data_IF_572449595793
#
_entry.id   IF_572449595793
#
_cell.length_a   1.000
_cell.length_b   1.000
_cell.length_c   1.000
_cell.angle_alpha   90.00
_cell.angle_beta   90.00
_cell.angle_gamma   90.00
#
_symmetry.space_group_name_H-M   'P 1'
#
loop_
_entity.id
_entity.type
_entity.pdbx_description
1 polymer ?
#
# COMPACT_ATOMS: atom_id res chain seq x y z
N UNK A 1 91.95 -5.64 -14.14
CA UNK A 1 92.69 -4.61 -15.03
C UNK A 1 92.13 -3.20 -14.58
N UNK A 2 92.61 -2.46 -14.01
CA UNK A 2 93.01 -0.66 -14.03
C UNK A 2 91.52 0.08 -13.70
N UNK A 3 91.35 0.77 -12.43
CA UNK A 3 91.88 2.10 -11.96
C UNK A 3 90.88 2.86 -12.92
N UNK A 4 90.45 3.77 -11.83
CA UNK A 4 90.73 4.78 -10.92
C UNK A 4 89.87 6.08 -11.44
N UNK A 5 88.98 6.88 -10.49
CA UNK A 5 89.33 7.94 -9.64
C UNK A 5 88.11 8.77 -9.73
N UNK A 6 87.90 9.02 -8.66
CA UNK A 6 88.61 10.75 -8.19
C UNK A 6 86.89 11.41 -8.06
N UNK A 7 86.93 12.29 -6.92
CA UNK A 7 86.27 13.54 -6.60
C UNK A 7 85.30 14.02 -5.76
N UNK A 8 85.96 14.28 -4.55
CA UNK A 8 85.39 14.24 -3.48
C UNK A 8 85.19 16.15 -3.86
N UNK A 9 83.76 16.54 -3.35
CA UNK A 9 83.47 18.18 -2.98
C UNK A 9 82.22 18.30 -2.07
N UNK A 10 82.47 18.66 -0.97
CA UNK A 10 82.00 19.17 0.39
C UNK A 10 81.34 20.40 0.09
N UNK A 11 79.71 20.75 0.04
CA UNK A 11 79.93 21.57 0.52
C UNK A 11 78.36 22.01 1.33
N UNK A 12 78.83 22.02 2.62
CA UNK A 12 77.46 22.18 3.78
C UNK A 12 77.14 23.65 3.53
N UNK A 13 76.00 24.02 3.63
CA UNK A 13 75.00 24.90 3.77
C UNK A 13 73.83 24.50 4.29
N UNK A 14 73.38 25.20 5.52
CA UNK A 14 72.80 25.05 6.33
C UNK A 14 71.09 25.67 5.60
N UNK A 15 70.32 24.98 5.58
CA UNK A 15 68.73 26.17 5.52
C UNK A 15 67.90 25.58 6.36
N UNK A 16 67.45 25.93 7.71
CA UNK A 16 66.07 26.51 8.36
C UNK A 16 65.01 26.04 7.52
N UNK A 17 64.56 25.14 6.97
CA UNK A 17 63.19 26.03 6.50
C UNK A 17 62.18 24.92 7.49
N UNK A 18 61.24 25.72 8.27
CA UNK A 18 60.40 25.12 8.84
C UNK A 18 59.57 24.74 8.24
N UNK A 19 59.06 23.34 7.56
CA UNK A 19 57.95 22.78 7.07
C UNK A 19 56.70 23.02 7.87
N UNK A 20 55.89 24.24 7.86
CA UNK A 20 54.93 23.74 8.45
C UNK A 20 54.07 22.95 7.31
N UNK A 21 53.95 21.88 8.27
CA UNK A 21 53.12 20.52 7.52
C UNK A 21 51.61 21.16 7.94
N UNK A 22 50.63 21.97 7.22
CA UNK A 22 49.91 21.90 7.48
C UNK A 22 48.92 20.85 6.91
N UNK A 23 48.45 20.22 8.29
CA UNK A 23 47.58 18.58 8.49
C UNK A 23 46.15 19.52 7.52
N UNK A 24 45.91 18.68 6.64
CA UNK A 24 45.01 19.31 5.98
C UNK A 24 43.88 18.75 6.60
N UNK A 25 42.98 19.92 7.46
CA UNK A 25 42.24 19.94 8.60
C UNK A 25 40.61 18.77 7.20
N UNK A 26 41.20 17.44 7.68
CA UNK A 26 39.58 16.63 6.65
C UNK A 26 38.09 17.42 7.31
N UNK A 27 37.49 18.48 6.43
CA UNK A 27 36.54 19.02 7.04
C UNK A 27 35.58 17.82 7.11
N UNK A 28 35.71 17.49 8.88
CA UNK A 28 34.60 16.48 9.14
C UNK A 28 33.36 16.70 8.02
N UNK A 29 32.83 15.48 7.40
CA UNK A 29 31.26 15.15 6.52
C UNK A 29 30.32 16.06 7.72
N UNK A 30 29.52 17.24 6.86
CA UNK A 30 28.69 18.13 7.82
C UNK A 30 28.04 16.56 8.93
N UNK A 31 27.33 17.49 9.58
CA UNK A 31 26.84 16.52 10.46
C UNK A 31 25.08 16.56 10.39
N UNK A 32 24.72 14.85 9.81
CA UNK A 32 23.63 14.74 9.22
C UNK A 32 22.25 15.39 10.37
N UNK A 33 22.41 15.67 11.06
CA UNK A 33 21.85 15.64 11.96
C UNK A 33 21.17 17.66 12.04
N UNK A 34 22.30 17.45 12.28
CA UNK A 34 22.56 19.40 12.14
C UNK A 34 23.76 20.28 13.33
N UNK A 35 23.87 21.55 13.40
CA UNK A 35 24.30 21.53 13.76
C UNK A 35 23.54 22.71 15.58
N UNK A 36 22.51 22.69 15.21
CA UNK A 36 21.85 23.50 16.49
C UNK A 36 21.36 21.90 17.25
N UNK A 37 21.31 22.52 18.70
CA UNK A 37 20.84 21.20 19.86
C UNK A 37 19.58 21.94 20.70
N UNK A 38 19.20 21.72 21.08
CA UNK A 38 17.36 22.02 21.99
C UNK A 38 18.29 21.44 23.52
N UNK A 39 19.19 20.40 23.62
CA UNK A 39 19.88 20.42 24.86
C UNK A 39 20.66 19.57 25.34
N UNK A 40 21.59 19.41 26.15
CA UNK A 40 22.54 18.19 26.20
C UNK A 40 22.56 17.77 28.02
N UNK A 41 22.26 16.19 28.12
CA UNK A 41 22.18 15.36 28.53
C UNK A 41 23.44 14.42 28.78
N UNK A 42 23.72 14.24 30.10
CA UNK A 42 25.27 13.65 30.13
C UNK A 42 26.30 14.18 29.12
N UNK A 43 26.24 14.76 28.53
CA UNK A 43 27.56 15.71 27.91
C UNK A 43 27.02 15.28 26.22
N UNK A 44 25.83 14.46 26.20
CA UNK A 44 25.64 14.05 24.65
C UNK A 44 24.29 15.25 24.45
N UNK A 45 25.20 15.80 23.12
CA UNK A 45 24.00 16.91 22.46
C UNK A 45 23.07 16.16 22.24
N UNK A 46 21.52 16.92 22.35
CA UNK A 46 19.97 16.41 22.09
C UNK A 46 20.43 17.37 20.38
N UNK A 47 20.11 16.60 19.21
CA UNK A 47 20.17 17.99 18.20
C UNK A 47 18.77 17.72 17.69
N UNK A 48 18.24 20.00 17.69
CA UNK A 48 17.19 20.31 17.40
C UNK A 48 16.36 19.40 16.25
N UNK A 49 16.84 18.83 15.35
CA UNK A 49 16.18 18.13 14.20
C UNK A 49 15.88 16.82 14.80
N UNK A 50 15.97 16.01 15.89
CA UNK A 50 15.50 15.09 16.61
C UNK A 50 14.05 15.64 17.65
N UNK A 51 14.66 16.86 18.13
CA UNK A 51 13.46 17.46 18.91
C UNK A 51 12.26 17.53 18.38
N UNK A 52 12.42 18.43 16.97
CA UNK A 52 10.98 18.33 16.08
C UNK A 52 10.94 17.29 15.90
N UNK A 53 11.15 16.37 15.20
CA UNK A 53 10.43 14.90 15.13
C UNK A 53 9.86 14.32 16.06
N UNK A 54 10.18 14.30 17.32
CA UNK A 54 10.05 13.74 18.63
C UNK A 54 8.09 14.89 19.14
N UNK A 55 8.49 15.56 18.54
CA UNK A 55 7.27 16.76 19.14
C UNK A 55 6.53 16.74 18.43
N UNK A 56 6.80 16.68 16.89
CA UNK A 56 5.49 16.24 16.03
C UNK A 56 4.95 15.22 16.33
N UNK A 57 5.71 14.10 16.49
CA UNK A 57 5.25 12.74 16.61
C UNK A 57 4.10 12.66 17.81
N UNK A 58 4.60 13.45 19.06
CA UNK A 58 3.67 13.11 20.25
C UNK A 58 2.85 13.96 20.41
N UNK A 59 2.78 15.19 20.02
CA UNK A 59 1.93 16.41 19.90
C UNK A 59 0.88 16.88 18.68
N UNK A 60 1.80 16.30 17.48
CA UNK A 60 1.05 16.67 16.34
C UNK A 60 1.25 18.01 16.00
N UNK A 61 1.87 19.16 16.99
CA UNK A 61 2.63 19.92 17.11
C UNK A 61 3.84 20.21 16.26
N UNK A 62 4.10 21.46 15.48
CA UNK A 62 5.22 22.07 15.06
C UNK A 62 6.46 22.23 16.50
N UNK A 63 7.39 22.41 16.56
CA UNK A 63 7.94 22.37 18.16
C UNK A 63 8.14 24.50 18.11
N UNK A 64 7.98 24.64 16.99
CA UNK A 64 7.58 26.46 17.19
C UNK A 64 6.49 26.75 17.28
N UNK A 65 5.69 26.37 17.32
CA UNK A 65 4.02 26.66 17.48
C UNK A 65 3.76 26.10 19.34
N UNK A 66 4.88 25.98 20.08
CA UNK A 66 4.79 25.22 21.37
C UNK A 66 4.42 26.67 22.21
N UNK A 67 3.85 26.47 23.07
CA UNK A 67 3.96 27.70 24.35
C UNK A 67 5.11 27.03 25.37
N UNK A 68 5.79 28.31 26.25
CA UNK A 68 6.89 27.36 26.58
C UNK A 68 6.87 26.53 27.66
N UNK A 69 5.81 26.54 28.30
CA UNK A 69 5.54 25.17 29.07
C UNK A 69 5.07 23.76 28.25
N UNK A 70 4.87 24.00 27.23
CA UNK A 70 4.38 23.12 26.27
C UNK A 70 5.93 22.55 25.35
N UNK A 71 6.45 23.22 25.49
CA UNK A 71 8.06 23.01 24.91
C UNK A 71 9.12 22.33 26.19
N UNK A 72 8.79 23.07 27.19
CA UNK A 72 9.73 22.46 28.39
C UNK A 72 9.47 21.24 28.65
N UNK A 73 8.03 20.60 28.56
CA UNK A 73 7.57 19.05 28.38
C UNK A 73 7.94 18.26 27.46
N UNK A 74 7.62 18.75 26.04
CA UNK A 74 8.44 18.18 24.90
C UNK A 74 10.03 17.90 24.77
N UNK A 75 10.89 19.10 26.02
CA UNK A 75 12.33 18.69 26.50
C UNK A 75 12.43 17.60 26.72
N UNK A 76 11.87 17.43 27.92
CA UNK A 76 11.56 16.80 29.17
C UNK A 76 11.34 15.40 28.35
N UNK A 77 10.47 15.19 27.79
CA UNK A 77 10.30 13.84 26.78
C UNK A 77 11.49 13.32 26.32
N UNK A 78 11.85 13.98 24.97
CA UNK A 78 13.14 13.96 24.48
C UNK A 78 14.48 13.65 25.03
N UNK A 79 14.74 14.13 26.56
CA UNK A 79 15.64 14.07 27.51
C UNK A 79 15.62 12.58 27.91
N UNK A 80 13.90 12.47 28.52
CA UNK A 80 13.76 10.77 28.76
C UNK A 80 13.96 9.83 27.84
N UNK A 81 13.65 10.41 26.85
CA UNK A 81 13.89 8.94 25.87
C UNK A 81 16.04 8.39 25.62
N UNK A 82 16.16 9.87 25.80
CA UNK A 82 17.96 9.46 25.53
C UNK A 82 18.69 9.20 26.91
N UNK A 83 18.31 8.94 28.32
CA UNK A 83 18.49 8.54 29.18
C UNK A 83 17.69 6.91 29.52
N UNK A 84 16.88 6.71 29.01
CA UNK A 84 16.36 5.26 29.14
C UNK A 84 17.39 4.27 27.42
N UNK A 85 17.50 5.21 27.31
CA UNK A 85 18.34 4.36 25.73
C UNK A 85 19.84 4.32 26.30
N UNK A 86 19.99 5.65 26.91
CA UNK A 86 21.41 5.21 27.77
C UNK A 86 21.53 4.05 29.04
N UNK A 87 20.65 4.24 29.17
CA UNK A 87 20.34 3.17 30.64
C UNK A 87 20.63 1.44 29.76
N UNK A 88 19.89 1.59 28.51
CA UNK A 88 19.58 0.25 28.36
C UNK A 88 20.68 -0.84 27.41
N UNK A 89 21.53 0.49 26.84
CA UNK A 89 23.29 0.31 26.22
C UNK A 89 24.04 -0.10 27.57
N UNK A 90 23.89 0.59 28.80
CA UNK A 90 24.70 0.16 29.90
C UNK A 90 24.60 -1.15 30.40
N UNK A 91 23.01 -1.26 30.34
CA UNK A 91 22.08 -2.80 30.90
C UNK A 91 22.89 -3.99 30.06
N UNK A 92 23.62 -3.46 28.91
CA UNK A 92 23.77 -4.62 28.11
C UNK A 92 22.61 -4.91 26.69
N UNK A 93 20.99 -5.16 27.49
CA UNK A 93 19.79 -5.68 26.84
C UNK A 93 20.09 -5.27 25.38
N UNK A 94 20.17 -4.01 24.66
CA UNK A 94 20.64 -3.90 23.42
C UNK A 94 21.21 -5.44 22.87
N UNK A 95 22.49 -6.25 23.59
CA UNK A 95 22.92 -7.22 22.86
C UNK A 95 22.25 -8.70 22.96
N UNK A 96 21.11 -8.71 23.51
CA UNK A 96 20.08 -9.63 23.49
C UNK A 96 19.72 -10.00 21.97
N UNK A 97 20.17 -11.31 21.75
CA UNK A 97 19.57 -12.14 20.48
C UNK A 97 18.40 -11.41 19.51
N UNK A 98 17.27 -11.73 20.46
CA UNK A 98 16.34 -11.10 19.80
C UNK A 98 16.11 -9.72 19.36
N UNK A 99 16.40 -8.98 20.64
CA UNK A 99 16.47 -7.05 20.77
C UNK A 99 17.25 -6.76 19.61
N UNK A 100 18.57 -7.34 19.46
CA UNK A 100 19.84 -6.66 18.47
C UNK A 100 19.00 -7.54 16.75
N UNK A 101 18.50 -8.22 16.96
CA UNK A 101 17.57 -8.49 15.11
C UNK A 101 16.73 -8.12 15.23
N UNK A 102 15.71 -7.93 16.43
CA UNK A 102 14.44 -6.71 15.92
C UNK A 102 15.28 -5.33 15.90
N UNK A 103 16.00 -4.68 15.97
CA UNK A 103 16.72 -3.42 16.22
C UNK A 103 17.38 -3.68 14.88
N UNK A 104 17.94 -4.19 14.26
CA UNK A 104 18.61 -4.65 12.90
C UNK A 104 17.29 -4.91 11.95
N UNK A 105 16.63 -5.38 12.05
CA UNK A 105 15.34 -5.52 11.03
C UNK A 105 14.98 -4.05 10.72
N UNK A 106 14.54 -3.18 11.99
CA UNK A 106 13.95 -1.89 12.29
C UNK A 106 14.63 -0.85 11.29
N UNK A 107 16.15 -0.89 11.39
CA UNK A 107 17.02 -0.17 10.41
C UNK A 107 17.23 -0.17 9.31
N UNK A 108 16.87 -1.71 8.81
CA UNK A 108 16.58 -2.27 7.43
C UNK A 108 15.82 -1.83 6.87
N UNK A 109 14.72 -2.07 7.54
CA UNK A 109 13.23 -1.28 7.02
C UNK A 109 13.32 -0.24 6.42
N UNK A 110 13.67 0.93 7.99
CA UNK A 110 14.03 2.36 7.47
C UNK A 110 14.37 2.77 6.61
N UNK A 111 16.20 2.14 6.48
CA UNK A 111 16.66 2.57 5.31
C UNK A 111 16.26 1.99 3.48
N UNK A 112 15.43 0.86 3.57
CA UNK A 112 15.04 0.43 2.27
C UNK A 112 13.97 1.42 2.27
N UNK A 113 12.90 1.60 2.99
CA UNK A 113 12.05 2.88 2.70
C UNK A 113 12.58 3.97 2.59
N UNK A 114 13.49 4.58 2.69
CA UNK A 114 14.33 5.45 2.55
C UNK A 114 14.19 5.68 1.13
N UNK A 115 15.19 5.07 0.32
CA UNK A 115 15.70 4.58 -0.48
C UNK A 115 15.03 4.23 -2.08
N UNK A 116 13.51 3.53 -1.57
CA UNK A 116 12.02 3.32 -1.80
C UNK A 116 11.59 5.01 -2.71
N UNK A 117 11.39 5.29 -1.41
CA UNK A 117 10.95 6.60 -1.61
C UNK A 117 11.66 7.71 -2.47
N UNK A 118 12.95 8.02 -2.38
CA UNK A 118 14.04 8.43 -3.13
C UNK A 118 14.15 7.88 -4.92
N UNK A 119 14.23 6.74 -4.09
CA UNK A 119 13.84 5.79 -6.35
C UNK A 119 12.97 6.28 -7.11
N UNK A 120 11.49 6.07 -6.56
CA UNK A 120 9.77 6.83 -6.58
C UNK A 120 10.26 8.21 -7.21
N UNK A 121 10.73 9.18 -6.50
CA UNK A 121 10.93 10.45 -6.87
C UNK A 121 11.92 11.08 -7.74
N UNK A 122 12.65 9.76 -8.19
CA UNK A 122 13.67 9.88 -9.73
C UNK A 122 12.98 9.17 -10.61
N UNK A 123 11.77 8.42 -10.54
CA UNK A 123 10.96 7.42 -11.33
C UNK A 123 9.88 7.19 -11.25
N UNK A 124 9.07 8.61 -11.35
CA UNK A 124 7.86 8.78 -11.17
C UNK A 124 6.47 7.79 -12.13
N UNK A 125 5.74 7.56 -11.82
CA UNK A 125 4.64 7.02 -12.97
C UNK A 125 4.65 7.66 -13.87
N UNK A 126 4.76 7.78 -15.16
CA UNK A 126 4.50 8.72 -16.27
C UNK A 126 2.83 8.52 -16.49
N UNK A 127 2.06 9.65 -17.01
CA UNK A 127 1.14 9.51 -17.53
C UNK A 127 0.79 8.35 -18.85
N UNK A 128 1.87 8.16 -19.09
CA UNK A 128 1.72 7.11 -20.77
C UNK A 128 1.82 5.76 -19.64
N UNK A 129 2.50 5.38 -18.96
CA UNK A 129 2.43 4.26 -18.25
C UNK A 129 1.23 4.13 -17.78
N UNK A 130 0.72 4.81 -16.90
CA UNK A 130 -0.69 5.03 -16.44
C UNK A 130 -1.99 4.45 -17.05
N UNK A 131 -1.84 5.38 -18.34
CA UNK A 131 -2.58 5.10 -19.22
C UNK A 131 -3.03 3.42 -19.92
N UNK A 132 -1.53 3.35 -20.22
CA UNK A 132 -1.33 1.85 -20.84
C UNK A 132 -1.67 0.86 -19.72
N UNK A 133 -1.72 0.64 -17.90
CA UNK A 133 -2.22 0.41 -16.95
C UNK A 133 -3.67 0.22 -17.00
N UNK A 134 -4.20 1.53 -17.15
CA UNK A 134 -5.96 1.70 -17.71
C UNK A 134 -6.44 0.96 -18.82
N UNK A 135 -6.12 0.85 -19.90
CA UNK A 135 -6.44 0.31 -20.72
C UNK A 135 -6.34 -0.75 -20.99
N UNK A 136 -5.06 -1.50 -20.38
CA UNK A 136 -5.12 -3.02 -20.14
C UNK A 136 -6.72 -3.40 -19.35
N UNK A 137 -6.63 -2.57 -17.82
CA UNK A 137 -7.79 -3.30 -17.18
C UNK A 137 -9.06 -2.75 -17.62
N UNK A 138 -9.77 -1.81 -18.41
CA UNK A 138 -10.70 -1.38 -19.08
C UNK A 138 -11.47 -2.64 -19.23
N UNK A 139 -11.60 -3.57 -20.13
CA UNK A 139 -12.19 -5.15 -20.04
C UNK A 139 -12.35 -5.64 -18.80
N UNK A 140 -12.15 -5.71 -17.40
CA UNK A 140 -11.95 -6.09 -16.21
C UNK A 140 -13.19 -4.91 -15.83
N UNK A 141 -13.12 -3.69 -15.49
CA UNK A 141 -13.63 -2.49 -15.19
C UNK A 141 -14.50 -2.53 -15.42
N UNK A 142 -14.79 -2.24 -16.63
CA UNK A 142 -16.42 -1.95 -17.68
C UNK A 142 -17.06 -3.27 -18.08
N UNK A 143 -18.10 -2.70 -18.88
CA UNK A 143 -18.74 -3.70 -19.70
C UNK A 143 -19.19 -5.10 -18.58
N UNK A 144 -19.52 -4.67 -17.16
CA UNK A 144 -20.36 -5.64 -16.72
C UNK A 144 -21.67 -5.19 -16.98
N UNK A 145 -22.48 -6.25 -16.90
CA UNK A 145 -24.22 -6.57 -17.15
C UNK A 145 -24.88 -6.68 -15.81
N UNK A 146 -25.56 -5.67 -15.74
CA UNK A 146 -26.25 -5.61 -14.16
C UNK A 146 -27.94 -5.73 -14.58
N UNK A 147 -28.10 -6.33 -13.87
CA UNK A 147 -29.79 -6.94 -14.05
C UNK A 147 -30.68 -6.68 -12.96
N UNK A 148 -32.07 -5.25 -13.22
CA UNK A 148 -32.61 -5.14 -12.15
C UNK A 148 -34.14 -5.96 -12.51
N UNK A 149 -34.11 -7.36 -11.38
CA UNK A 149 -35.19 -8.17 -11.23
C UNK A 149 -36.09 -8.19 -10.30
N UNK A 150 -37.18 -9.09 -10.77
CA UNK A 150 -37.91 -9.67 -9.17
C UNK A 150 -37.92 -11.23 -9.51
N UNK A 151 -38.08 -12.16 -8.44
CA UNK A 151 -37.79 -13.32 -8.25
C UNK A 151 -38.80 -14.50 -7.43
N UNK A 152 -39.16 -14.83 -7.73
CA UNK A 152 -39.86 -15.93 -6.58
C UNK A 152 -39.66 -17.78 -6.70
N UNK A 153 -39.14 -17.69 -5.92
CA UNK A 153 -38.55 -19.11 -5.53
C UNK A 153 -39.41 -20.04 -4.76
N UNK A 154 -39.66 -20.87 -4.87
CA UNK A 154 -40.89 -21.96 -4.84
C UNK A 154 -39.65 -23.14 -4.65
N UNK A 155 -40.80 -24.25 -3.60
CA UNK A 155 -39.82 -25.65 -3.48
C UNK A 155 -40.08 -26.51 -4.47
N UNK A 156 -41.04 -26.52 -5.46
CA UNK A 156 -41.33 -27.34 -6.53
C UNK A 156 -41.62 -27.20 -7.96
N UNK A 157 -41.42 -27.61 -9.05
CA UNK A 157 -41.82 -27.58 -10.55
C UNK A 157 -43.05 -27.20 -10.44
N UNK A 158 -43.91 -27.69 -10.08
CA UNK A 158 -45.54 -27.47 -10.57
C UNK A 158 -45.92 -26.20 -9.84
N UNK A 159 -45.01 -25.80 -8.67
CA UNK A 159 -45.15 -24.45 -7.72
C UNK A 159 -45.07 -23.19 -8.65
N UNK A 160 -43.97 -23.27 -9.36
CA UNK A 160 -43.54 -22.67 -10.39
C UNK A 160 -44.07 -22.36 -11.35
N UNK A 161 -44.43 -23.54 -12.17
CA UNK A 161 -45.26 -23.58 -13.29
C UNK A 161 -47.10 -22.82 -12.73
N UNK A 162 -47.34 -23.02 -11.81
CA UNK A 162 -48.51 -22.30 -11.29
C UNK A 162 -48.66 -20.97 -11.19
N UNK A 163 -47.01 -20.26 -10.79
CA UNK A 163 -46.38 -18.94 -11.18
C UNK A 163 -47.18 -18.60 -12.10
N UNK A 164 -46.36 -19.20 -12.92
CA UNK A 164 -46.18 -19.11 -14.63
C UNK A 164 -47.49 -19.09 -15.17
N UNK A 165 -48.39 -19.57 -14.60
CA UNK A 165 -50.06 -19.77 -15.25
C UNK A 165 -50.90 -18.39 -14.70
N UNK A 166 -50.28 -18.13 -13.57
CA UNK A 166 -51.42 -17.29 -13.28
C UNK A 166 -50.49 -15.87 -13.55
N UNK A 167 -49.31 -15.56 -14.12
CA UNK A 167 -48.91 -14.00 -14.48
C UNK A 167 -49.82 -14.18 -16.28
N UNK A 168 -49.68 -15.40 -16.62
CA UNK A 168 -50.32 -15.23 -17.48
C UNK A 168 -51.78 -15.06 -18.03
N UNK A 169 -52.59 -14.92 -16.89
CA UNK A 169 -53.53 -14.39 -16.51
C UNK A 169 -54.21 -13.43 -15.87
N UNK A 170 -52.67 -12.79 -15.90
CA UNK A 170 -52.59 -10.80 -15.81
C UNK A 170 -52.52 -10.76 -14.19
N UNK A 171 -51.97 -11.75 -13.10
CA UNK A 171 -51.95 -11.28 -11.96
C UNK A 171 -50.38 -10.84 -12.13
N UNK A 172 -50.42 -9.81 -10.78
CA UNK A 172 -49.09 -8.83 -10.76
C UNK A 172 -48.06 -9.80 -9.97
N UNK A 173 -46.82 -10.02 -10.57
CA UNK A 173 -46.04 -10.47 -10.27
C UNK A 173 -45.42 -10.32 -8.12
N UNK A 174 -45.67 -8.90 -7.93
CA UNK A 174 -45.47 -8.41 -6.79
C UNK A 174 -46.29 -9.23 -5.75
N UNK A 175 -47.90 -9.79 -6.34
CA UNK A 175 -48.34 -10.28 -5.07
C UNK A 175 -48.49 -11.78 -5.77
N UNK A 176 -48.07 -12.14 -6.22
CA UNK A 176 -47.43 -13.73 -6.27
C UNK A 176 -46.03 -13.93 -5.37
N UNK A 177 -45.55 -13.15 -5.17
CA UNK A 177 -44.23 -13.33 -4.84
C UNK A 177 -44.54 -12.84 -3.39
N UNK A 178 -45.38 -11.89 -2.73
CA UNK A 178 -45.87 -12.00 -2.04
C UNK A 178 -46.53 -13.48 -0.86
N UNK A 179 -47.45 -13.66 -1.48
CA UNK A 179 -47.99 -15.25 -1.53
C UNK A 179 -47.68 -16.29 -1.04
N UNK A 180 -46.16 -16.83 -2.27
CA UNK A 180 -46.16 -17.96 -2.80
C UNK A 180 -44.80 -18.26 -2.45
N UNK A 181 -43.37 -17.22 -2.46
CA UNK A 181 -42.12 -17.37 -2.17
C UNK A 181 -42.11 -17.56 -0.92
N UNK A 182 -40.61 -18.71 -1.27
CA UNK A 182 -40.18 -18.73 0.28
C UNK A 182 -38.84 -19.00 0.32
N UNK A 183 -38.81 -17.48 -0.30
CA UNK A 183 -37.68 -16.35 0.16
C UNK A 183 -37.57 -15.27 0.52
N UNK A 184 -36.43 -14.87 0.97
CA UNK A 184 -36.55 -13.24 2.45
C UNK A 184 -36.59 -12.27 1.40
N UNK A 185 -37.01 -12.36 -0.48
CA UNK A 185 -37.55 -11.47 -1.03
C UNK A 185 -38.94 -11.04 -1.22
N UNK A 186 -39.53 -12.53 -0.99
CA UNK A 186 -40.96 -12.58 -0.98
C UNK A 186 -41.76 -11.62 -0.18
N UNK A 187 -41.55 -10.87 0.95
CA UNK A 187 -42.62 -9.75 1.46
C UNK A 187 -42.14 -8.63 0.61
N UNK A 188 -41.26 -8.70 0.13
CA UNK A 188 -40.82 -6.86 -0.86
C UNK A 188 -41.14 -7.24 -2.53
N UNK A 189 -41.97 -8.34 -2.21
CA UNK A 189 -42.93 -8.36 -4.11
C UNK A 189 -41.56 -9.21 -4.60
N UNK A 190 -40.97 -9.66 -4.34
CA UNK A 190 -39.75 -10.34 -4.76
C UNK A 190 -38.41 -9.97 -5.10
N UNK A 191 -38.35 -8.54 -4.95
CA UNK A 191 -37.38 -7.60 -5.44
C UNK A 191 -35.89 -7.92 -5.21
N UNK A 192 -34.75 -7.97 -5.96
CA UNK A 192 -33.49 -8.44 -5.72
C UNK A 192 -33.02 -7.33 -5.91
N UNK A 193 -33.28 -6.10 -6.45
CA UNK A 193 -32.94 -4.60 -7.04
C UNK A 193 -31.49 -5.18 -7.86
N UNK A 194 -30.86 -3.91 -8.23
CA UNK A 194 -29.58 -4.43 -9.21
C UNK A 194 -28.49 -5.48 -8.26
N UNK A 195 -28.59 -6.49 -9.47
CA UNK A 195 -27.13 -7.45 -9.11
C UNK A 195 -26.56 -7.62 -10.36
N UNK A 196 -24.90 -8.22 -10.03
CA UNK A 196 -24.43 -8.82 -11.32
C UNK A 196 -24.49 -9.86 -11.09
N UNK A 197 -23.18 -10.76 -12.08
CA UNK A 197 -23.10 -12.15 -12.13
C UNK A 197 -22.45 -12.90 -11.71
N UNK A 198 -21.66 -12.10 -10.66
CA UNK A 198 -20.71 -12.82 -9.69
C UNK A 198 -21.62 -12.54 -8.17
N UNK A 199 -23.19 -11.94 -7.76
CA UNK A 199 -24.00 -11.68 -7.00
C UNK A 199 -25.01 -12.76 -6.86
N UNK A 200 -24.98 -13.48 -7.85
CA UNK A 200 -26.51 -14.59 -8.40
C UNK A 200 -25.75 -15.44 -8.59
N UNK A 201 -27.06 -16.80 -8.38
CA UNK A 201 -26.68 -17.78 -8.78
C UNK A 201 -26.74 -18.11 -10.31
N UNK A 202 -26.06 -18.63 -11.03
CA UNK A 202 -25.58 -18.59 -12.20
C UNK A 202 -26.90 -18.63 -13.35
N UNK A 203 -27.90 -19.86 -12.93
CA UNK A 203 -28.86 -20.08 -13.91
C UNK A 203 -29.92 -19.45 -13.85
N UNK A 204 -30.07 -18.09 -12.46
CA UNK A 204 -30.86 -17.03 -12.48
C UNK A 204 -29.99 -16.02 -13.56
N UNK A 205 -28.78 -15.81 -13.39
CA UNK A 205 -28.14 -14.90 -14.63
C UNK A 205 -27.72 -15.23 -15.87
N UNK A 206 -27.81 -16.49 -16.47
CA UNK A 206 -28.04 -16.60 -17.72
C UNK A 206 -29.64 -16.29 -18.05
N UNK A 207 -30.48 -17.03 -17.24
CA UNK A 207 -32.04 -16.50 -17.48
C UNK A 207 -32.16 -14.91 -17.95
N UNK A 208 -31.50 -13.75 -16.80
CA UNK A 208 -31.76 -12.80 -17.04
C UNK A 208 -31.01 -12.29 -18.28
N UNK A 209 -29.62 -13.09 -18.72
CA UNK A 209 -29.14 -12.42 -20.10
C UNK A 209 -29.46 -12.89 -21.15
N UNK A 210 -30.72 -14.01 -21.38
CA UNK A 210 -31.54 -14.62 -22.34
C UNK A 210 -32.54 -13.93 -22.86
N UNK A 211 -33.64 -12.75 -21.39
CA UNK A 211 -34.43 -12.81 -21.49
C UNK A 211 -34.87 -10.96 -22.01
N UNK A 212 -36.04 -10.68 -22.48
CA UNK A 212 -36.11 -9.21 -22.61
C UNK A 212 -36.52 -8.34 -21.81
N UNK A 213 -36.13 -7.48 -21.26
CA UNK A 213 -36.62 -6.53 -20.68
C UNK A 213 -38.08 -6.18 -20.61
N UNK A 214 -38.67 -6.32 -19.23
CA UNK A 214 -40.07 -6.39 -18.88
C UNK A 214 -40.92 -7.38 -18.98
N UNK A 215 -40.28 -8.41 -19.24
CA UNK A 215 -40.81 -10.12 -19.43
C UNK A 215 -40.25 -10.79 -18.44
N UNK A 216 -41.37 -11.93 -17.73
CA UNK A 216 -41.26 -12.93 -17.05
C UNK A 216 -40.68 -14.07 -17.84
N UNK A 217 -39.77 -14.87 -16.85
CA UNK A 217 -39.63 -16.48 -17.22
C UNK A 217 -40.82 -17.27 -17.68
N UNK A 218 -40.62 -17.94 -19.07
CA UNK A 218 -41.86 -18.63 -19.16
C UNK A 218 -41.84 -19.99 -19.45
N UNK A 219 -40.63 -20.60 -18.29
CA UNK A 219 -40.22 -21.82 -17.58
C UNK A 219 -39.62 -21.66 -16.49
N UNK A 220 -39.70 -22.56 -15.33
CA UNK A 220 -39.07 -22.56 -14.23
C UNK A 220 -37.66 -22.53 -14.28
N UNK A 221 -36.64 -21.61 -13.53
CA UNK A 221 -35.48 -21.67 -13.45
C UNK A 221 -35.07 -22.71 -12.33
N UNK A 222 -34.20 -23.90 -12.73
CA UNK A 222 -33.78 -24.54 -11.62
C UNK A 222 -32.41 -24.14 -10.93
N UNK A 223 -32.25 -24.09 -9.45
CA UNK A 223 -31.06 -23.64 -8.93
C UNK A 223 -31.08 -25.05 -7.43
N UNK A 224 -29.94 -24.77 -6.67
CA UNK A 224 -29.88 -25.22 -5.68
C UNK A 224 -30.87 -24.63 -4.34
N UNK A 225 -31.97 -23.53 -4.50
CA UNK A 225 -32.75 -23.02 -3.95
C UNK A 225 -34.08 -23.26 -4.24
N UNK A 226 -33.90 -24.11 -5.03
CA UNK A 226 -35.20 -24.56 -5.69
C UNK A 226 -35.67 -23.84 -7.31
N UNK A 227 -37.21 -23.70 -7.25
CA UNK A 227 -37.02 -23.41 -8.77
C UNK A 227 -37.91 -21.60 -8.68
N UNK A 228 -37.02 -21.21 -9.76
CA UNK A 228 -37.29 -19.44 -9.94
C UNK A 228 -38.15 -19.47 -11.22
N UNK A 229 -38.90 -18.50 -10.95
CA UNK A 229 -39.61 -17.29 -11.63
C UNK A 229 -38.94 -16.05 -11.61
N UNK A 230 -38.68 -15.47 -12.77
CA UNK A 230 -37.67 -14.38 -12.74
C UNK A 230 -38.44 -13.44 -13.73
N UNK A 231 -39.06 -12.26 -13.29
CA UNK A 231 -39.26 -10.70 -14.20
C UNK A 231 -38.10 -10.12 -14.40
N UNK A 232 -37.19 -9.81 -15.59
CA UNK A 232 -36.45 -8.91 -15.88
C UNK A 232 -36.85 -7.34 -15.77
N UNK A 233 -36.91 -6.89 -15.28
CA UNK A 233 -37.82 -5.07 -14.82
C UNK A 233 -36.28 -3.84 -15.94
N UNK A 234 -35.10 -4.44 -15.63
CA UNK A 234 -34.45 -3.92 -16.43
C UNK A 234 -32.81 -4.58 -16.81
N UNK A 235 -32.02 -3.95 -17.30
CA UNK A 235 -30.83 -4.50 -17.61
C UNK A 235 -29.79 -3.16 -18.17
N UNK A 236 -28.90 -2.73 -17.36
CA UNK A 236 -27.58 -1.91 -17.58
C UNK A 236 -26.19 -2.66 -17.87
N UNK A 237 -25.66 -1.62 -18.66
CA UNK A 237 -23.78 -2.35 -18.69
C UNK A 237 -23.71 -1.10 -17.78
N UNK A 238 -22.54 -1.48 -17.09
CA UNK A 238 -21.86 -0.55 -16.27
C UNK A 238 -21.06 0.13 -16.92
N UNK A 239 -20.71 1.17 -16.88
CA UNK A 239 -19.46 2.11 -17.32
C UNK A 239 -18.21 1.62 -16.56
N UNK A 240 -17.11 1.30 -17.10
CA UNK A 240 -15.97 1.35 -16.37
C UNK A 240 -15.85 2.82 -15.76
N UNK A 241 -14.97 3.04 -14.34
CA UNK A 241 -14.86 4.17 -13.67
C UNK A 241 -13.81 5.14 -14.82
N UNK A 242 -13.80 6.25 -14.96
CA UNK A 242 -12.92 7.00 -15.74
C UNK A 242 -11.29 6.87 -15.24
N UNK A 243 -10.38 7.09 -16.25
CA UNK A 243 -9.03 7.80 -15.86
C UNK A 243 -8.90 8.35 -14.61
N UNK A 244 -9.57 9.32 -14.98
CA UNK A 244 -9.35 10.76 -13.80
C UNK A 244 -9.90 9.70 -12.42
N UNK A 245 -11.02 9.11 -12.16
CA UNK A 245 -11.61 7.96 -10.65
C UNK A 245 -10.74 7.46 -10.30
N UNK A 246 -9.54 6.50 -10.96
CA UNK A 246 -9.20 5.70 -10.74
C UNK A 246 -7.41 6.03 -10.54
N UNK A 247 -7.15 7.21 -11.47
CA UNK A 247 -5.84 8.08 -11.72
C UNK A 247 -4.86 7.81 -10.44
N UNK A 248 -5.42 7.86 -9.09
CA UNK A 248 -4.18 7.83 -7.78
C UNK A 248 -3.78 6.19 -7.46
N UNK A 249 -5.13 5.01 -7.79
CA UNK A 249 -5.10 3.94 -7.37
C UNK A 249 -3.95 3.11 -8.66
N UNK A 250 -4.59 3.79 -9.82
CA UNK A 250 -2.95 3.19 -11.04
C UNK A 250 -1.42 3.68 -10.40
N UNK A 251 -1.91 5.09 -10.48
CA UNK A 251 -0.26 5.67 -10.39
C UNK A 251 0.18 4.78 -9.08
N UNK A 252 -0.43 4.18 -8.02
CA UNK A 252 0.36 3.22 -6.51
C UNK A 252 0.57 2.19 -7.12
N UNK A 253 -0.51 1.78 -8.31
CA UNK A 253 0.15 0.60 -9.39
C UNK A 253 1.38 0.50 -9.74
N UNK A 254 1.28 1.47 -10.44
CA UNK A 254 2.47 1.69 -11.64
C UNK A 254 3.85 1.81 -10.68
N UNK A 255 4.04 2.75 -9.62
CA UNK A 255 4.93 2.87 -9.02
C UNK A 255 5.36 1.42 -7.67
N UNK A 256 4.41 0.72 -7.33
CA UNK A 256 4.55 -0.69 -6.71
C UNK A 256 5.43 -1.39 -8.04
N UNK A 257 4.67 -1.53 -9.01
CA UNK A 257 5.61 -2.29 -10.14
C UNK A 257 6.84 -1.91 -10.64
N UNK A 258 6.89 -0.76 -10.85
CA UNK A 258 8.71 0.39 -10.89
C UNK A 258 9.46 -0.24 -10.07
N UNK A 259 8.91 -0.05 -8.36
CA UNK A 259 9.52 -1.05 -7.33
C UNK A 259 9.89 -1.72 -7.27
N UNK A 260 9.22 -3.03 -7.42
CA UNK A 260 9.61 -4.22 -7.61
C UNK A 260 10.30 -4.58 -8.90
N UNK A 261 10.49 -4.03 -9.72
CA UNK A 261 11.14 -4.37 -11.22
C UNK A 261 12.30 -4.18 -10.54
N UNK A 262 12.72 -2.68 -9.70
CA UNK A 262 14.14 -2.29 -9.50
C UNK A 262 14.72 -3.03 -8.35
N UNK A 263 14.23 -3.92 -7.19
CA UNK A 263 14.20 -5.18 -6.27
C UNK A 263 14.82 -6.01 -7.12
N UNK A 264 14.25 -6.51 -8.42
CA UNK A 264 13.99 -8.02 -9.00
C UNK A 264 15.60 -7.61 -9.23
N UNK A 265 16.10 -6.36 -9.85
CA UNK A 265 17.20 -5.76 -10.51
C UNK A 265 18.27 -6.20 -9.39
N UNK A 266 18.06 -5.89 -8.43
CA UNK A 266 19.45 -5.72 -7.66
C UNK A 266 19.62 -7.35 -6.95
N UNK A 267 18.51 -7.91 -6.80
CA UNK A 267 18.73 -9.21 -6.33
C UNK A 267 19.29 -9.66 -7.70
N UNK A 268 18.93 -10.27 -8.68
CA UNK A 268 19.55 -10.43 -9.45
C UNK A 268 20.96 -10.28 -9.67
N UNK A 269 21.46 -8.96 -9.51
CA UNK A 269 23.17 -8.84 -9.30
C UNK A 269 23.89 -9.19 -8.40
N UNK A 270 22.87 -9.26 -7.04
CA UNK A 270 23.60 -9.79 -5.59
C UNK A 270 23.84 -11.15 -6.12
N UNK A 271 24.97 -11.39 -5.78
CA UNK A 271 25.70 -12.64 -5.16
C UNK A 271 24.88 -12.68 -3.86
N UNK A 272 23.84 -14.35 -4.08
CA UNK A 272 23.32 -14.33 -3.14
C UNK A 272 24.14 -15.94 -2.89
N UNK A 273 24.03 -16.41 -0.98
CA UNK A 273 24.79 -17.45 -1.28
C UNK A 273 23.92 -18.13 0.20
N UNK A 274 23.16 -18.69 -0.20
CA UNK A 274 22.09 -19.49 1.33
C UNK A 274 22.43 -19.93 2.48
N UNK A 275 22.40 -19.85 3.34
CA UNK A 275 23.21 -20.13 4.80
C UNK A 275 22.66 -21.70 5.21
N UNK A 276 23.12 -22.14 5.17
CA UNK A 276 22.56 -23.83 6.17
C UNK A 276 22.05 -23.54 7.24
N UNK A 277 20.82 -23.00 7.80
CA UNK A 277 20.17 -23.14 8.71
C UNK A 277 20.04 -24.35 9.76
N UNK A 278 21.37 -24.35 10.38
CA UNK A 278 21.61 -25.83 11.48
C UNK A 278 20.52 -24.25 12.83
#
# INVERSE_FOLDING_TARGET
MTKLAGGLIIVALAGLGAACSRTADRSAAPDPLGPTQVATVNGKRIPESVFRLQTLATTGKNADDLTPDERKAAVNDVVGLYLMADEARQQGVLAERAIAAQLELTRLQREARVMATRFLEQNPATEEEMKAVYEQNLPRLGGQQQFKARNIVVATKEEADLVIKQLQQGKKFADLARARANGPTGPNGGDLGWFTADTMVQPVVEAARAMKVGTYATEPIKSEFGYHVLLLEDMRTQAAPSFEELRGEIKNAVERDTLQKHVRELIAAAKVVEGNGK
#
